data_IF_298146791707
#
_entry.id   IF_298146791707
#
_cell.length_a   1.000
_cell.length_b   1.000
_cell.length_c   1.000
_cell.angle_alpha   90.00
_cell.angle_beta   90.00
_cell.angle_gamma   90.00
#
_symmetry.space_group_name_H-M   'P 1'
#
loop_
_entity.id
_entity.type
_entity.pdbx_description
1 polymer ?
#
# COMPACT_ATOMS: atom_id res chain seq x y z
N UNK A 1 -17.37 -1.76 -18.70
CA UNK A 1 -17.46 0.02 -18.09
C UNK A 1 -15.86 -0.04 -17.00
N UNK A 2 -15.03 0.45 -17.63
CA UNK A 2 -13.74 0.65 -16.95
C UNK A 2 -13.51 0.45 -15.67
N UNK A 3 -12.83 -0.53 -15.21
CA UNK A 3 -12.08 -1.11 -13.61
C UNK A 3 -11.57 0.37 -13.22
N UNK A 4 -12.15 0.53 -12.66
CA UNK A 4 -11.85 1.86 -11.71
C UNK A 4 -10.51 1.58 -11.00
N UNK A 5 -9.63 2.53 -11.72
CA UNK A 5 -8.20 2.91 -11.94
C UNK A 5 -7.89 3.65 -10.14
N UNK A 6 -8.18 2.73 -9.35
CA UNK A 6 -7.39 3.33 -8.20
C UNK A 6 -6.52 4.06 -8.03
N UNK A 7 -6.07 4.90 -8.22
CA UNK A 7 -5.72 6.33 -8.67
C UNK A 7 -4.03 6.16 -7.68
N UNK A 8 -3.31 5.34 -8.04
CA UNK A 8 -2.16 5.10 -7.33
C UNK A 8 -1.01 6.07 -8.11
N UNK A 9 -1.29 6.97 -7.61
CA UNK A 9 -0.09 7.84 -8.14
C UNK A 9 1.77 7.47 -7.68
N UNK A 10 2.15 7.88 -8.69
CA UNK A 10 3.70 7.27 -8.78
C UNK A 10 4.40 8.02 -6.86
N UNK A 11 4.11 8.63 -6.52
CA UNK A 11 4.38 9.31 -5.36
C UNK A 11 3.47 8.14 -4.19
N UNK A 12 2.87 8.08 -4.33
CA UNK A 12 2.50 7.36 -3.32
C UNK A 12 2.25 5.49 -3.42
N UNK A 13 2.66 5.26 -4.32
CA UNK A 13 3.40 3.73 -4.76
C UNK A 13 4.81 3.97 -4.34
N UNK A 14 5.38 4.91 -4.66
CA UNK A 14 7.07 5.03 -3.71
C UNK A 14 6.96 5.40 -2.29
N UNK A 15 5.84 6.04 -1.97
CA UNK A 15 5.82 6.43 -0.44
C UNK A 15 5.35 4.83 0.06
N UNK A 16 4.21 4.27 -0.43
CA UNK A 16 4.30 2.53 0.28
C UNK A 16 5.06 2.05 0.25
N UNK A 17 6.35 1.52 -0.90
CA UNK A 17 7.13 0.92 -1.27
C UNK A 17 8.03 1.29 0.13
N UNK A 18 8.38 2.26 0.21
CA UNK A 18 9.44 3.07 1.51
C UNK A 18 8.86 2.75 2.92
N UNK A 19 7.44 2.31 3.23
CA UNK A 19 6.87 2.40 4.22
C UNK A 19 7.29 0.53 4.40
N UNK A 20 7.05 0.01 3.17
CA UNK A 20 6.91 -1.38 3.39
C UNK A 20 8.64 -1.64 3.89
N UNK A 21 9.66 -1.48 2.87
CA UNK A 21 10.43 -1.62 3.44
C UNK A 21 11.01 -1.07 4.59
N UNK A 22 10.73 0.10 5.30
CA UNK A 22 10.50 0.13 6.93
C UNK A 22 10.30 -0.66 7.65
N UNK A 23 10.11 -1.86 7.62
CA UNK A 23 8.80 -2.75 7.96
C UNK A 23 7.70 -1.78 8.76
N UNK A 24 6.85 -0.91 7.89
CA UNK A 24 5.34 -0.67 7.98
C UNK A 24 4.55 -1.29 8.25
N UNK A 25 3.47 -1.93 8.91
CA UNK A 25 2.41 -2.57 8.70
C UNK A 25 1.27 -2.45 7.99
N UNK A 26 0.31 -3.03 7.23
CA UNK A 26 -0.26 -2.35 6.12
C UNK A 26 -1.42 -1.08 6.84
N UNK A 27 -1.53 -1.68 8.32
CA UNK A 27 -2.64 -0.59 9.10
C UNK A 27 -2.18 0.58 9.19
N UNK A 28 -0.37 1.01 9.36
CA UNK A 28 -0.13 1.79 9.49
C UNK A 28 0.51 3.00 8.44
N UNK A 29 0.68 2.15 7.20
CA UNK A 29 0.30 2.62 5.68
C UNK A 29 -0.70 3.28 5.22
N UNK A 30 -1.90 2.23 5.76
CA UNK A 30 -3.06 2.68 5.39
C UNK A 30 -3.70 3.65 6.06
N UNK A 31 -3.49 4.41 7.30
CA UNK A 31 -2.96 5.51 8.41
C UNK A 31 -2.85 6.79 7.48
N UNK A 32 -1.25 6.56 6.97
CA UNK A 32 -0.41 7.22 6.66
C UNK A 32 -1.09 7.98 5.40
N UNK A 33 -0.81 7.02 3.91
CA UNK A 33 -2.27 7.46 2.66
C UNK A 33 -3.10 7.53 2.75
N UNK A 34 -3.53 7.37 4.04
CA UNK A 34 -5.46 8.20 4.01
C UNK A 34 -6.17 6.98 2.62
N UNK A 35 -5.88 5.77 2.97
CA UNK A 35 -5.94 5.02 2.10
C UNK A 35 -6.87 3.73 2.59
N UNK A 36 -7.41 2.89 2.34
CA UNK A 36 -8.18 1.40 2.54
C UNK A 36 -7.30 0.63 2.78
N UNK A 37 -6.96 -0.28 4.08
CA UNK A 37 -6.08 -1.19 4.02
C UNK A 37 -6.05 -2.37 2.67
N UNK A 38 -7.38 -2.66 2.08
CA UNK A 38 -7.54 -3.64 1.65
C UNK A 38 -7.19 -3.08 -0.34
N UNK A 39 -7.00 -2.07 -0.02
CA UNK A 39 -6.09 -1.08 -1.29
C UNK A 39 -4.78 -1.32 -1.54
N UNK A 40 -4.04 -1.23 0.23
CA UNK A 40 -2.73 -0.80 0.36
C UNK A 40 -2.18 -2.01 0.46
N UNK A 41 -3.07 -3.47 1.17
CA UNK A 41 -2.47 -5.00 0.99
C UNK A 41 -2.77 -5.51 -0.82
N UNK A 42 -3.72 -4.95 -0.89
CA UNK A 42 -3.55 -5.46 -2.72
C UNK A 42 -2.80 -4.75 -3.92
N UNK A 43 -2.03 -3.22 -3.59
CA UNK A 43 -1.40 -2.85 -4.34
C UNK A 43 0.14 -3.61 -3.37
N UNK A 44 0.08 -3.69 -2.14
CA UNK A 44 1.58 -4.39 -2.08
C UNK A 44 1.64 -5.69 -2.65
N UNK A 45 0.88 -6.98 -2.77
CA UNK A 45 0.62 -7.73 -3.29
C UNK A 45 0.83 -7.63 -5.25
N UNK A 46 0.35 -6.82 -5.80
CA UNK A 46 0.43 -6.73 -6.98
C UNK A 46 1.58 -5.93 -6.81
N UNK A 47 2.63 -5.66 -6.42
CA UNK A 47 3.90 -5.11 -6.22
C UNK A 47 4.96 -5.91 -6.00
N UNK A 48 4.71 -6.88 -5.33
CA UNK A 48 5.26 -8.43 -4.86
C UNK A 48 6.17 -8.57 -3.70
N UNK A 49 5.38 -7.67 -3.21
CA UNK A 49 5.81 -7.06 -1.34
C UNK A 49 5.43 -8.01 -0.65
N UNK A 50 6.19 -8.19 0.64
CA UNK A 50 5.67 -8.46 1.71
C UNK A 50 5.78 -7.84 2.92
N UNK A 51 4.45 -7.04 2.94
CA UNK A 51 4.57 -6.17 4.41
C UNK A 51 5.06 -7.17 5.72
N UNK A 52 5.44 -6.23 6.51
CA UNK A 52 5.57 -6.91 8.26
C UNK A 52 4.03 -7.35 9.13
N UNK A 53 4.61 -8.72 9.17
CA UNK A 53 3.28 -8.99 10.09
C UNK A 53 2.90 -8.19 11.40
N UNK A 54 1.49 -7.65 11.51
CA UNK A 54 0.78 -7.05 11.96
C UNK A 54 1.37 -7.51 13.55
N UNK A 55 2.34 -7.09 14.34
CA UNK A 55 2.75 -7.40 15.82
C UNK A 55 1.56 -7.05 17.14
#
# INVERSE_FOLDING_TARGET
>A
MNPTESHWNYEAVQALIALVKEGVPASLISLKLKRPISEVRAKIDDLGLTPPPET
#
